data_IF_295109975469
#
_entry.id   IF_295109975469
#
_cell.length_a   1.000
_cell.length_b   1.000
_cell.length_c   1.000
_cell.angle_alpha   90.00
_cell.angle_beta   90.00
_cell.angle_gamma   90.00
#
_symmetry.space_group_name_H-M   'P 1'
#
loop_
_entity.id
_entity.type
_entity.pdbx_description
1 polymer ?
#
# COMPACT_ATOMS: atom_id res chain seq x y z
N UNK A 1 -26.26 21.79 -3.38
CA UNK A 1 -25.24 21.28 -4.01
C UNK A 1 -24.96 20.11 -4.55
N UNK A 2 -24.31 19.99 -5.60
CA UNK A 2 -24.13 19.51 -6.96
C UNK A 2 -22.88 18.20 -6.76
N UNK A 3 -23.01 17.16 -5.72
CA UNK A 3 -21.84 16.16 -5.78
C UNK A 3 -21.35 15.89 -7.26
N UNK A 4 -20.44 16.00 -7.42
CA UNK A 4 -19.68 15.28 -8.29
C UNK A 4 -19.66 13.67 -8.58
N UNK A 5 -20.13 13.15 -9.05
CA UNK A 5 -20.14 11.94 -9.44
C UNK A 5 -18.26 11.50 -9.29
N UNK A 6 -18.27 10.13 -8.51
CA UNK A 6 -17.04 9.53 -8.10
C UNK A 6 -15.66 9.94 -9.35
N UNK A 7 -16.30 8.86 -10.67
CA UNK A 7 -15.73 9.32 -12.00
C UNK A 7 -15.50 10.39 -12.80
N UNK A 8 -16.19 11.99 -12.41
CA UNK A 8 -15.47 13.09 -12.38
C UNK A 8 -14.37 13.88 -11.79
N UNK A 9 -14.37 13.13 -10.26
CA UNK A 9 -13.04 14.14 -9.38
C UNK A 9 -12.08 12.93 -10.22
N UNK A 10 -12.03 11.38 -10.11
CA UNK A 10 -10.97 10.60 -10.76
C UNK A 10 -10.25 11.28 -11.58
N UNK A 11 -11.29 11.76 -13.05
CA UNK A 11 -10.66 12.32 -13.98
C UNK A 11 -9.97 13.65 -13.98
N UNK A 12 -10.83 14.49 -12.49
CA UNK A 12 -9.70 16.13 -12.84
C UNK A 12 -8.55 15.45 -11.90
N UNK A 13 -8.33 14.65 -10.99
CA UNK A 13 -7.51 14.50 -10.13
C UNK A 13 -5.87 14.04 -11.19
N UNK A 14 -6.50 13.12 -12.47
CA UNK A 14 -5.31 12.64 -13.30
C UNK A 14 -5.09 13.52 -13.78
N UNK A 15 -5.57 14.91 -14.29
CA UNK A 15 -5.11 15.61 -15.05
C UNK A 15 -4.83 16.84 -14.66
N UNK A 16 -3.82 16.82 -12.55
CA UNK A 16 -3.64 17.60 -11.51
C UNK A 16 -5.01 19.02 -11.18
N UNK A 17 -6.23 18.72 -11.82
CA UNK A 17 -6.64 19.54 -10.73
C UNK A 17 -7.83 19.55 -9.80
N UNK A 18 -6.75 19.67 -8.55
CA UNK A 18 -7.12 19.50 -7.51
C UNK A 18 -8.09 20.25 -6.79
N UNK A 19 -9.45 20.14 -6.26
CA UNK A 19 -10.10 21.22 -5.35
C UNK A 19 -9.71 21.06 -4.38
N UNK A 20 -10.10 21.73 -3.15
CA UNK A 20 -9.99 22.31 -2.18
C UNK A 20 -10.57 20.42 -1.25
N UNK A 21 -11.91 20.07 -1.53
CA UNK A 21 -12.47 19.35 -0.92
C UNK A 21 -11.22 17.51 -0.76
N UNK A 22 -10.95 17.79 -2.48
CA UNK A 22 -10.46 16.37 -2.36
C UNK A 22 -9.12 16.28 -2.27
N UNK A 23 -8.09 18.01 -1.81
CA UNK A 23 -7.09 17.75 -0.96
C UNK A 23 -7.03 17.41 0.09
N UNK A 24 -8.50 17.88 1.14
CA UNK A 24 -8.68 17.72 2.41
C UNK A 24 -8.74 16.20 2.54
N UNK A 25 -9.58 15.43 1.42
CA UNK A 25 -9.82 14.39 1.93
C UNK A 25 -8.56 13.17 1.78
N UNK A 26 -8.14 13.13 0.42
CA UNK A 26 -6.60 12.44 0.08
C UNK A 26 -6.21 12.44 1.59
N UNK A 27 -5.64 13.91 1.90
CA UNK A 27 -4.48 13.87 3.16
C UNK A 27 -5.05 13.50 4.21
N UNK A 28 -6.69 13.66 4.82
CA UNK A 28 -6.95 13.16 5.64
C UNK A 28 -6.99 11.95 5.50
N UNK A 29 -7.05 10.83 4.25
CA UNK A 29 -7.00 9.52 4.39
C UNK A 29 -5.36 8.84 4.32
N UNK A 30 -4.88 10.06 3.98
CA UNK A 30 -3.30 9.67 4.69
C UNK A 30 -2.51 9.45 5.58
N UNK A 31 -3.31 10.97 6.37
CA UNK A 31 -2.83 10.64 7.70
C UNK A 31 -3.50 9.86 8.57
N UNK A 32 -4.64 9.48 8.12
CA UNK A 32 -5.63 8.54 8.87
C UNK A 32 -4.65 7.43 8.92
N UNK A 33 -4.37 6.42 7.94
CA UNK A 33 -3.91 5.71 7.36
C UNK A 33 -2.76 5.46 8.34
N UNK A 34 -1.90 6.72 8.69
CA UNK A 34 -0.58 6.78 9.20
C UNK A 34 -0.81 6.46 10.82
N UNK A 35 -1.78 7.37 11.30
CA UNK A 35 -2.44 7.19 12.68
C UNK A 35 -2.49 5.63 13.15
N UNK A 36 -3.76 5.11 12.40
CA UNK A 36 -3.89 3.21 11.90
C UNK A 36 -2.39 2.57 12.72
N UNK A 37 -1.94 2.82 11.82
CA UNK A 37 -0.42 1.90 11.66
C UNK A 37 0.18 2.42 12.48
N UNK A 38 0.72 3.91 13.32
CA UNK A 38 1.74 4.29 14.26
C UNK A 38 0.50 3.28 15.78
N UNK A 39 -0.84 3.55 16.06
CA UNK A 39 -1.63 2.55 16.62
C UNK A 39 -1.13 1.33 16.55
N UNK A 40 -1.07 0.52 15.35
CA UNK A 40 -0.81 -1.06 15.69
C UNK A 40 0.98 -1.21 15.77
N UNK A 41 1.87 -0.44 15.31
CA UNK A 41 3.08 -0.26 16.46
C UNK A 41 3.15 0.14 17.37
N UNK A 42 2.79 1.16 18.28
CA UNK A 42 2.76 1.09 19.37
C UNK A 42 1.76 -0.31 19.97
N UNK A 43 0.97 -0.87 19.72
CA UNK A 43 0.59 -2.35 20.33
C UNK A 43 1.58 -3.53 20.46
N UNK A 44 1.96 -3.19 19.75
CA UNK A 44 3.10 -4.43 19.14
C UNK A 44 4.17 -4.06 20.72
N UNK A 45 4.53 -2.94 20.27
CA UNK A 45 5.85 -1.97 21.01
C UNK A 45 5.47 -2.49 22.32
N UNK A 46 4.31 -2.28 23.08
CA UNK A 46 3.49 -2.58 24.06
C UNK A 46 3.51 -4.22 24.46
N UNK A 47 2.95 -4.74 23.67
CA UNK A 47 3.27 -6.07 23.68
C UNK A 47 4.74 -6.88 24.27
N UNK A 48 5.45 -6.56 23.36
CA UNK A 48 7.11 -7.15 23.71
C UNK A 48 7.84 -6.18 24.34
N UNK A 49 7.52 -5.40 24.94
CA UNK A 49 8.08 -4.54 26.13
C UNK A 49 7.01 -4.68 27.51
N UNK A 50 5.99 -5.12 27.09
CA UNK A 50 4.89 -5.20 28.49
C UNK A 50 4.69 -3.61 29.13
N UNK A 51 5.00 -2.57 28.85
CA UNK A 51 4.00 -1.24 29.16
C UNK A 51 3.92 -0.68 27.70
N UNK A 52 2.69 -0.31 27.62
CA UNK A 52 1.64 1.02 26.86
C UNK A 52 2.54 1.91 26.14
N UNK A 53 2.74 1.63 24.70
CA UNK A 53 3.93 2.86 24.11
C UNK A 53 2.79 4.06 23.95
N UNK A 54 2.70 5.31 24.59
CA UNK A 54 2.06 6.56 23.98
C UNK A 54 2.55 7.10 22.88
N UNK A 55 1.78 7.50 22.15
CA UNK A 55 1.95 8.06 20.82
C UNK A 55 2.32 9.41 20.82
N UNK A 56 1.69 10.20 22.01
CA UNK A 56 2.04 11.84 21.94
C UNK A 56 1.90 12.64 21.32
N UNK A 57 1.01 12.75 20.11
CA UNK A 57 0.53 13.46 19.60
C UNK A 57 0.47 15.14 19.87
N UNK A 58 0.96 15.90 19.25
CA UNK A 58 0.99 17.07 19.75
C UNK A 58 -0.48 17.98 18.99
N UNK A 59 -0.43 17.63 17.70
CA UNK A 59 -1.50 18.54 16.85
C UNK A 59 -2.42 17.35 16.97
N UNK A 60 -2.72 16.03 16.77
CA UNK A 60 -3.81 15.22 17.54
C UNK A 60 -4.18 14.94 18.95
N UNK A 61 -3.54 15.01 20.08
CA UNK A 61 -3.82 14.86 21.20
C UNK A 61 -3.91 15.99 22.24
N UNK A 62 -4.89 16.33 22.79
CA UNK A 62 -5.75 17.25 23.72
C UNK A 62 -7.03 17.22 23.32
N UNK A 63 -7.31 18.35 24.81
CA UNK A 63 -8.39 19.45 23.85
C UNK A 63 -7.55 20.50 23.27
N UNK A 64 -7.84 19.97 22.01
CA UNK A 64 -7.39 20.96 21.38
C UNK A 64 -7.80 22.34 21.91
N UNK A 65 -6.45 23.84 21.83
CA UNK A 65 -7.25 25.05 21.97
C UNK A 65 -8.40 25.12 21.32
N UNK A 66 -9.31 26.13 21.86
CA UNK A 66 -10.26 26.57 20.97
C UNK A 66 -10.25 27.10 20.00
N UNK A 67 -9.23 27.24 19.61
CA UNK A 67 -8.29 28.06 18.32
C UNK A 67 -8.40 27.12 17.02
N UNK A 68 -7.35 25.58 17.97
CA UNK A 68 -6.82 24.50 16.66
C UNK A 68 -8.10 23.95 16.82
N UNK A 69 -9.34 23.86 17.43
CA UNK A 69 -10.45 23.11 16.90
C UNK A 69 -11.36 23.71 15.99
N UNK A 70 -11.17 25.05 15.53
CA UNK A 70 -12.24 25.59 15.14
C UNK A 70 -11.10 25.82 13.72
N UNK A 71 -9.97 25.87 13.64
CA UNK A 71 -8.80 25.87 13.00
C UNK A 71 -9.22 24.22 11.85
N UNK A 72 -9.12 23.30 12.64
CA UNK A 72 -9.79 22.11 12.43
C UNK A 72 -10.77 21.75 11.56
N UNK A 73 -12.08 22.31 12.40
CA UNK A 73 -13.37 22.26 11.90
C UNK A 73 -13.50 23.31 10.37
N UNK A 74 -12.83 24.17 9.99
CA UNK A 74 -12.91 25.06 9.13
C UNK A 74 -11.80 24.75 7.95
N UNK A 75 -10.90 23.88 8.73
CA UNK A 75 -10.22 22.62 7.38
C UNK A 75 -11.03 21.77 6.98
N UNK A 76 -11.92 21.18 7.32
CA UNK A 76 -12.75 19.91 7.34
C UNK A 76 -13.89 20.86 6.26
N UNK A 77 -14.12 21.61 6.67
CA UNK A 77 -15.45 22.49 6.29
C UNK A 77 -14.81 23.35 4.48
N UNK A 78 -13.75 22.82 4.32
CA UNK A 78 -13.18 23.53 3.49
C UNK A 78 -13.25 25.09 3.24
N UNK A 79 -13.16 25.82 4.22
CA UNK A 79 -13.20 27.13 4.84
C UNK A 79 -12.12 27.99 5.27
N UNK A 80 -10.63 27.57 4.89
CA UNK A 80 -9.86 27.72 4.46
C UNK A 80 -9.20 27.92 3.14
N UNK A 81 -8.30 29.59 3.41
CA UNK A 81 -7.16 29.79 2.26
C UNK A 81 -6.47 28.40 1.83
N UNK A 82 -5.69 28.03 0.50
CA UNK A 82 -5.17 27.32 0.08
C UNK A 82 -3.96 27.02 0.63
N UNK A 83 -3.44 28.06 1.12
CA UNK A 83 -2.49 28.55 1.63
C UNK A 83 -2.23 27.97 3.00
N UNK A 84 -3.59 28.43 3.79
CA UNK A 84 -3.71 28.26 5.44
C UNK A 84 -3.78 26.46 5.66
N UNK A 85 -4.88 26.10 3.76
CA UNK A 85 -4.88 24.31 3.78
C UNK A 85 -3.58 23.66 4.11
N UNK A 86 -2.47 24.10 3.23
CA UNK A 86 -1.36 23.57 2.88
C UNK A 86 -0.52 23.39 4.30
N UNK A 87 -0.64 24.60 5.06
CA UNK A 87 0.29 24.47 6.16
C UNK A 87 -0.50 23.88 7.20
N UNK A 88 -1.79 24.04 7.39
CA UNK A 88 -2.31 23.28 8.16
C UNK A 88 -2.00 21.84 7.97
N UNK A 89 -2.07 20.99 6.73
CA UNK A 89 -1.47 19.64 6.10
C UNK A 89 0.17 19.54 6.82
N UNK A 90 1.22 20.31 6.78
CA UNK A 90 2.19 20.49 6.57
C UNK A 90 2.06 19.85 8.53
N UNK A 91 1.71 21.17 8.96
CA UNK A 91 2.13 20.88 10.86
C UNK A 91 1.22 19.32 11.44
N UNK A 92 0.65 19.00 10.62
CA UNK A 92 -0.22 17.39 10.62
C UNK A 92 0.83 16.36 10.44
N UNK A 93 1.47 16.68 9.10
CA UNK A 93 3.01 15.55 8.91
C UNK A 93 4.06 15.57 9.58
N UNK A 94 4.41 16.83 9.91
CA UNK A 94 5.60 17.43 11.15
C UNK A 94 5.35 16.70 12.45
N UNK A 95 4.17 16.68 12.88
CA UNK A 95 3.78 16.00 14.39
C UNK A 95 3.56 14.50 13.82
N UNK A 96 3.04 13.69 12.65
CA UNK A 96 3.25 12.63 12.34
C UNK A 96 4.86 11.96 12.24
N UNK A 97 5.72 12.65 11.77
CA UNK A 97 6.74 12.69 11.54
C UNK A 97 7.88 12.56 12.67
N UNK A 98 7.39 13.13 14.14
CA UNK A 98 7.83 13.19 15.63
C UNK A 98 7.90 12.22 15.81
N UNK A 99 5.95 11.13 15.85
CA UNK A 99 5.82 10.56 16.37
C UNK A 99 6.66 8.69 15.65
N UNK A 100 6.33 8.79 14.04
CA UNK A 100 7.04 8.37 13.76
C UNK A 100 8.74 7.83 13.93
N UNK A 101 9.64 8.90 14.56
CA UNK A 101 10.83 9.01 14.56
C UNK A 101 10.98 8.40 16.58
N UNK A 102 10.00 8.73 17.30
CA UNK A 102 10.05 8.10 18.62
C UNK A 102 9.83 6.99 18.37
N UNK A 103 8.59 6.37 17.75
CA UNK A 103 8.09 4.92 18.02
C UNK A 103 9.59 4.33 17.09
N UNK A 104 10.23 4.52 16.13
CA UNK A 104 11.48 4.29 15.52
C UNK A 104 12.25 4.02 16.29
N UNK A 105 12.68 4.84 17.26
CA UNK A 105 13.43 4.55 18.24
C UNK A 105 13.40 3.86 19.41
N UNK A 106 12.03 3.27 19.98
CA UNK A 106 11.65 2.85 21.13
C UNK A 106 11.74 1.62 20.71
N UNK A 107 11.21 1.32 19.11
CA UNK A 107 11.43 -0.56 18.39
C UNK A 107 12.83 -0.55 18.22
N UNK A 108 13.92 0.17 17.86
CA UNK A 108 14.97 -0.31 17.90
C UNK A 108 15.53 -0.73 19.33
N UNK A 109 15.86 -0.04 20.34
CA UNK A 109 15.73 -0.28 21.65
C UNK A 109 15.28 -1.45 21.75
N UNK A 110 13.97 -1.65 21.95
CA UNK A 110 13.41 -3.15 22.53
C UNK A 110 13.54 -4.18 21.44
N UNK A 111 14.10 -3.93 20.29
CA UNK A 111 14.74 -5.09 19.33
C UNK A 111 15.89 -5.41 19.63
N UNK A 112 16.48 -4.86 20.41
CA UNK A 112 17.99 -4.48 21.05
C UNK A 112 18.09 -5.49 22.41
N UNK A 113 16.56 -5.73 23.05
CA UNK A 113 16.69 -6.44 24.69
C UNK A 113 16.50 -7.77 23.90
N UNK A 114 15.75 -8.05 22.85
CA UNK A 114 14.74 -9.01 22.58
C UNK A 114 15.20 -10.39 21.36
N UNK A 115 14.93 -11.71 22.47
CA UNK A 115 15.60 -12.76 21.54
C UNK A 115 15.14 -12.55 19.97
N UNK A 116 15.95 -12.41 18.92
CA UNK A 116 15.32 -12.32 17.35
C UNK A 116 14.85 -13.56 17.49
N UNK A 117 13.80 -13.33 16.42
CA UNK A 117 12.61 -14.07 16.37
C UNK A 117 12.89 -15.31 15.61
N UNK A 118 12.78 -16.23 15.70
CA UNK A 118 12.64 -17.63 15.37
C UNK A 118 12.56 -17.62 13.46
N UNK A 119 13.50 -17.72 12.37
CA UNK A 119 13.41 -18.03 10.98
C UNK A 119 12.08 -18.50 10.60
N UNK A 120 11.71 -17.95 10.16
CA UNK A 120 9.95 -18.21 8.86
C UNK A 120 10.24 -19.25 8.80
N UNK A 121 8.99 -20.54 9.17
CA UNK A 121 8.89 -21.74 9.23
C UNK A 121 8.50 -21.49 7.73
N UNK A 122 8.95 -22.88 6.82
CA UNK A 122 8.79 -23.74 5.57
C UNK A 122 7.39 -23.94 5.64
N UNK A 123 6.83 -22.93 4.89
CA UNK A 123 5.32 -23.30 4.34
C UNK A 123 5.14 -24.45 3.19
N UNK A 124 4.30 -25.42 2.99
CA UNK A 124 4.46 -26.75 2.41
C UNK A 124 3.80 -25.62 0.74
N UNK A 125 4.38 -26.14 -0.59
CA UNK A 125 3.48 -25.63 -1.50
C UNK A 125 2.32 -25.97 -1.73
N UNK A 126 1.60 -25.25 -2.21
CA UNK A 126 0.27 -25.71 -2.70
C UNK A 126 -0.34 -25.61 -3.67
N UNK A 127 -1.11 -26.37 -4.79
CA UNK A 127 -1.43 -26.39 -5.96
C UNK A 127 -2.81 -26.14 -5.85
N UNK A 128 -3.24 -25.22 -6.38
CA UNK A 128 -4.48 -24.95 -6.62
C UNK A 128 -5.54 -24.66 -7.53
N UNK A 129 -6.82 -24.98 -8.29
CA UNK A 129 -7.03 -23.94 -9.41
C UNK A 129 -8.09 -23.01 -9.35
N UNK A 130 -7.42 -21.72 -9.54
CA UNK A 130 -8.49 -20.61 -9.75
C UNK A 130 -8.79 -19.84 -10.94
N UNK A 131 -9.88 -20.24 -11.25
CA UNK A 131 -10.52 -19.54 -12.49
C UNK A 131 -9.57 -20.01 -14.00
N UNK A 132 -9.70 -21.66 -14.15
CA UNK A 132 -8.88 -22.30 -15.08
C UNK A 132 -7.59 -22.50 -15.20
N UNK A 133 -6.69 -21.51 -14.40
CA UNK A 133 -5.40 -22.00 -14.43
C UNK A 133 -5.23 -22.76 -12.83
N UNK A 134 -3.80 -23.56 -12.49
CA UNK A 134 -3.39 -24.18 -11.63
C UNK A 134 -2.53 -22.97 -10.99
N UNK A 135 -2.54 -22.38 -10.13
CA UNK A 135 -1.43 -21.82 -9.27
C UNK A 135 -0.89 -22.58 -8.50
N UNK A 136 -0.05 -22.24 -8.35
CA UNK A 136 1.23 -23.35 -7.47
C UNK A 136 2.15 -22.23 -6.50
N UNK A 137 2.27 -21.82 -5.09
CA UNK A 137 2.55 -21.21 -4.39
C UNK A 137 2.62 -21.63 -3.03
N UNK A 138 3.76 -21.87 -2.61
CA UNK A 138 3.94 -21.75 -1.11
C UNK A 138 3.68 -20.89 0.05
N UNK A 139 3.69 -19.02 -0.81
CA UNK A 139 3.44 -17.86 -0.32
C UNK A 139 2.65 -17.51 -1.52
N UNK A 140 1.37 -17.21 -1.60
CA UNK A 140 0.69 -16.35 -2.89
C UNK A 140 0.23 -14.81 -2.19
N UNK A 141 1.28 -13.89 -3.07
CA UNK A 141 0.49 -12.63 -3.21
C UNK A 141 -0.28 -12.25 -4.06
N UNK A 142 -1.39 -11.66 -3.46
CA UNK A 142 -2.52 -11.39 -4.54
C UNK A 142 -2.94 -9.74 -4.60
N UNK A 143 -2.58 -9.35 -5.83
CA UNK A 143 -3.39 -7.79 -6.30
C UNK A 143 -4.53 -7.78 -7.00
N UNK A 144 -5.43 -7.07 -6.35
CA UNK A 144 -6.79 -7.16 -6.92
C UNK A 144 -6.50 -5.16 -6.65
N UNK A 145 -7.28 -5.41 -8.51
CA UNK A 145 -7.78 -4.14 -9.03
C UNK A 145 -9.36 -3.53 -8.31
N UNK A 146 -9.38 -2.87 -7.83
CA UNK A 146 -10.38 -2.16 -6.83
C UNK A 146 -11.15 -1.03 -7.68
N UNK A 147 -10.87 -0.59 -8.63
CA UNK A 147 -11.82 0.23 -10.13
C UNK A 147 -12.61 -0.40 -10.25
N UNK A 148 -14.01 0.52 -9.99
CA UNK A 148 -15.31 0.18 -10.69
C UNK A 148 -15.75 -0.68 -11.55
N UNK A 149 -15.04 -1.12 -12.62
CA UNK A 149 -14.89 -2.17 -13.86
C UNK A 149 -14.74 -3.06 -12.75
N UNK A 150 -14.43 -3.68 -11.86
CA UNK A 150 -13.99 -4.81 -11.81
C UNK A 150 -14.54 -5.13 -10.50
N UNK A 151 -14.53 -4.17 -9.53
CA UNK A 151 -15.18 -4.73 -8.23
C UNK A 151 -16.42 -5.43 -7.94
N UNK A 152 -17.00 -5.56 -9.40
CA UNK A 152 -18.26 -6.69 -9.10
C UNK A 152 -18.05 -8.32 -9.03
N UNK A 153 -16.25 -8.65 -9.40
CA UNK A 153 -15.80 -9.70 -9.48
C UNK A 153 -14.69 -10.16 -8.09
N UNK A 154 -14.81 -9.02 -7.17
CA UNK A 154 -13.63 -9.02 -6.18
C UNK A 154 -14.03 -10.33 -4.74
N UNK A 155 -15.57 -9.93 -4.61
CA UNK A 155 -15.20 -11.32 -3.63
C UNK A 155 -15.38 -12.04 -3.87
N UNK A 156 -15.88 -12.77 -5.01
CA UNK A 156 -15.90 -14.48 -5.21
C UNK A 156 -14.04 -14.32 -5.72
N UNK A 157 -13.67 -13.35 -5.98
CA UNK A 157 -12.05 -13.72 -6.17
C UNK A 157 -11.85 -14.14 -5.03
N UNK A 158 -11.98 -12.74 -3.89
CA UNK A 158 -11.34 -13.55 -2.37
C UNK A 158 -11.79 -15.33 -1.60
N UNK A 159 -13.44 -15.03 -2.49
CA UNK A 159 -13.90 -16.42 -1.53
C UNK A 159 -12.83 -17.54 -2.19
N UNK A 160 -12.57 -17.46 -3.54
CA UNK A 160 -11.97 -18.49 -4.16
C UNK A 160 -10.88 -18.71 -3.79
N UNK A 161 -10.00 -17.48 -3.91
CA UNK A 161 -8.58 -17.56 -3.37
C UNK A 161 -8.41 -18.14 -1.82
N UNK A 162 -8.71 -17.31 -1.37
CA UNK A 162 -9.06 -17.74 0.42
C UNK A 162 -9.17 -18.98 0.59
N UNK A 163 -10.34 -19.37 0.12
CA UNK A 163 -10.20 -20.96 0.30
C UNK A 163 -8.87 -22.01 0.10
N UNK A 164 -8.36 -21.83 -1.19
CA UNK A 164 -7.07 -22.57 -1.02
C UNK A 164 -6.47 -21.91 -0.85
N UNK A 165 -5.71 -20.67 -0.33
CA UNK A 165 -4.53 -19.80 0.55
C UNK A 165 -4.88 -18.77 1.61
N UNK A 166 -5.45 -19.51 2.42
CA UNK A 166 -5.99 -18.66 3.88
C UNK A 166 -4.96 -17.66 4.29
N UNK A 167 -4.01 -18.15 4.04
CA UNK A 167 -2.37 -16.73 4.30
C UNK A 167 -2.02 -16.49 3.16
N UNK A 168 -3.10 -16.02 1.66
CA UNK A 168 -2.40 -15.08 0.83
C UNK A 168 -2.81 -14.13 1.54
N UNK A 169 -1.53 -12.61 0.73
CA UNK A 169 -1.58 -11.48 1.09
C UNK A 169 -1.80 -10.70 0.43
N UNK A 170 -2.94 -10.21 0.41
CA UNK A 170 -3.90 -8.97 -0.39
C UNK A 170 -3.22 -8.13 -0.34
N UNK A 171 -3.05 -7.24 -1.80
CA UNK A 171 -3.03 -6.09 -2.33
C UNK A 171 -4.53 -5.51 -3.19
N UNK A 172 -4.92 -4.36 -2.64
CA UNK A 172 -5.48 -3.69 -3.24
C UNK A 172 -5.37 -2.78 -3.86
N UNK A 173 -5.53 -2.36 -5.26
CA UNK A 173 -5.06 -1.43 -6.12
C UNK A 173 -6.02 -0.34 -6.72
N UNK A 174 -6.09 0.90 -6.65
CA UNK A 174 -7.23 1.03 -7.64
C UNK A 174 -6.79 1.56 -8.71
N UNK A 175 -7.24 0.41 -9.77
CA UNK A 175 -6.62 0.68 -11.20
C UNK A 175 -5.84 -0.29 -11.62
N UNK A 176 -4.70 -0.23 -12.81
CA UNK A 176 -3.88 -1.12 -13.39
C UNK A 176 -2.64 -0.34 -13.59
N UNK A 177 -2.52 0.91 -13.30
CA UNK A 177 -1.78 1.95 -13.24
C UNK A 177 0.18 0.94 -13.56
N UNK A 178 0.60 1.08 -13.99
CA UNK A 178 1.88 0.52 -14.74
C UNK A 178 2.89 1.59 -14.93
N UNK A 179 2.91 2.99 -13.71
CA UNK A 179 3.76 3.97 -14.75
C UNK A 179 5.19 3.88 -13.51
N UNK A 180 6.07 4.62 -14.41
CA UNK A 180 7.31 4.84 -14.06
C UNK A 180 7.76 6.00 -13.07
N UNK A 181 7.78 5.57 -11.78
CA UNK A 181 7.73 6.67 -10.70
C UNK A 181 9.58 7.27 -9.72
N UNK A 182 10.37 7.99 -10.63
CA UNK A 182 11.74 8.23 -9.72
C UNK A 182 11.67 8.92 -8.36
N UNK A 183 10.44 8.56 -7.59
CA UNK A 183 10.12 9.14 -6.20
C UNK A 183 9.57 7.68 -5.81
N UNK A 184 9.64 6.44 -6.17
CA UNK A 184 9.43 5.32 -5.28
C UNK A 184 10.16 4.48 -4.40
N UNK A 185 11.54 5.40 -4.07
CA UNK A 185 12.72 5.40 -3.69
C UNK A 185 13.12 6.55 -2.49
N UNK A 186 13.42 6.42 -1.09
CA UNK A 186 13.72 7.18 -0.09
C UNK A 186 15.08 7.63 -0.19
N UNK A 187 15.46 8.30 0.28
CA UNK A 187 17.03 8.98 0.40
C UNK A 187 18.16 7.87 0.75
N UNK A 188 17.45 6.67 0.80
CA UNK A 188 18.31 5.45 1.30
C UNK A 188 18.24 4.89 0.08
N UNK A 189 17.71 4.53 -1.16
CA UNK A 189 17.26 4.25 -1.78
C UNK A 189 16.69 2.64 -2.07
N UNK A 190 15.93 2.90 -1.02
CA UNK A 190 14.96 1.89 -0.53
C UNK A 190 13.40 2.69 -0.87
N UNK A 191 12.93 0.77 -1.35
CA UNK A 191 11.32 1.46 -1.78
C UNK A 191 10.68 1.47 -0.69
N UNK A 192 9.76 2.86 -1.10
CA UNK A 192 9.00 3.33 0.06
C UNK A 192 7.54 2.14 0.14
N UNK A 193 7.40 1.52 0.91
CA UNK A 193 6.85 0.50 1.15
C UNK A 193 5.72 0.98 1.69
N UNK A 194 4.86 1.65 1.13
CA UNK A 194 3.98 2.45 1.57
C UNK A 194 3.08 1.14 2.72
N UNK A 195 2.79 0.62 2.59
CA UNK A 195 1.68 -0.59 2.90
C UNK A 195 1.98 -1.89 3.80
N UNK A 196 3.38 -2.31 3.61
CA UNK A 196 3.57 -3.89 4.07
C UNK A 196 3.37 -4.01 5.71
N UNK A 197 2.08 -4.78 6.24
CA UNK A 197 2.53 -5.21 7.47
C UNK A 197 3.73 -6.69 7.49
N UNK A 198 4.25 -6.92 8.88
CA UNK A 198 5.16 -7.95 9.21
C UNK A 198 4.08 -9.23 9.10
N UNK A 199 4.83 -10.14 8.26
CA UNK A 199 4.04 -11.81 8.08
C UNK A 199 4.07 -12.59 9.15
N UNK A 200 3.42 -13.33 8.99
CA UNK A 200 3.77 -14.32 10.32
C UNK A 200 5.43 -14.93 10.59
N UNK A 201 6.10 -14.97 11.66
CA UNK A 201 6.96 -15.24 11.68
C UNK A 201 8.10 -14.31 11.45
N UNK A 202 7.86 -12.78 11.10
CA UNK A 202 8.65 -11.92 10.56
C UNK A 202 8.76 -11.28 12.07
N UNK A 203 10.12 -10.63 12.34
CA UNK A 203 10.47 -9.69 13.54
C UNK A 203 9.34 -8.81 13.37
N UNK A 204 8.66 -8.40 14.38
CA UNK A 204 7.20 -7.46 14.69
C UNK A 204 7.77 -5.50 14.77
N UNK A 205 9.04 -6.08 14.74
CA UNK A 205 9.93 -4.26 15.26
C UNK A 205 11.12 -4.40 14.44
N UNK A 206 11.14 -4.90 12.99
CA UNK A 206 11.95 -4.92 11.89
C UNK A 206 11.62 -3.33 11.20
N UNK A 207 12.54 -2.62 11.11
CA UNK A 207 12.29 -1.36 10.37
C UNK A 207 12.09 -1.68 9.53
N UNK A 208 12.65 -2.58 8.24
CA UNK A 208 12.03 -2.76 6.95
C UNK A 208 10.35 -2.62 6.70
N UNK A 209 9.92 -2.64 7.94
CA UNK A 209 7.89 -3.11 7.89
C UNK A 209 7.94 -1.98 8.28
N UNK A 210 8.00 -0.94 9.41
CA UNK A 210 7.43 0.11 10.13
C UNK A 210 8.02 1.24 10.45
N UNK A 211 9.29 1.15 9.54
CA UNK A 211 9.79 2.98 9.30
C UNK A 211 9.78 3.13 8.22
N UNK A 212 8.94 3.86 6.97
CA UNK A 212 9.48 4.58 5.92
C UNK A 212 8.84 6.40 6.57
N UNK A 213 9.79 6.98 6.32
CA UNK A 213 9.34 8.54 6.61
C UNK A 213 8.11 8.70 6.22
N UNK A 214 7.76 9.53 6.48
CA UNK A 214 6.42 10.71 6.22
C UNK A 214 6.83 11.49 5.39
N UNK A 215 6.01 11.71 4.64
CA UNK A 215 6.62 12.80 3.64
C UNK A 215 5.99 13.72 3.77
N UNK A 216 6.61 14.97 3.63
CA UNK A 216 6.28 16.17 4.19
C UNK A 216 5.42 17.39 3.34
N UNK A 217 5.22 16.97 2.38
CA UNK A 217 4.75 17.56 0.82
C UNK A 217 3.53 17.05 0.27
N UNK A 218 2.57 17.19 -0.25
CA UNK A 218 1.38 17.10 -0.90
C UNK A 218 0.62 15.78 -0.05
N UNK A 219 0.50 15.42 0.49
CA UNK A 219 -0.07 14.41 1.05
C UNK A 219 -1.37 13.51 0.11
N UNK A 220 -1.78 14.36 -0.49
CA UNK A 220 -3.01 14.10 -1.04
C UNK A 220 -2.82 13.86 -2.35
N UNK A 221 -1.75 14.21 -3.24
CA UNK A 221 -0.60 13.43 -4.51
C UNK A 221 -0.16 12.40 -4.05
N UNK A 222 0.15 12.16 -2.70
CA UNK A 222 0.89 10.90 -2.18
C UNK A 222 -0.27 9.95 -2.28
N UNK A 223 -1.31 10.05 -1.07
CA UNK A 223 -2.24 9.21 -1.19
C UNK A 223 -2.81 8.89 -2.71
N UNK A 224 -3.12 9.50 -2.99
CA UNK A 224 -3.61 9.47 -4.38
C UNK A 224 -2.47 8.08 -5.58
N UNK A 225 -1.42 8.68 -5.42
CA UNK A 225 -0.13 7.64 -6.73
C UNK A 225 -0.74 6.20 -5.66
N UNK A 226 0.02 6.14 -4.03
CA UNK A 226 0.00 5.39 -3.56
C UNK A 226 -1.05 4.14 -4.01
N UNK A 227 -2.25 4.45 -3.79
CA UNK A 227 -3.63 4.29 -4.25
C UNK A 227 -3.75 3.44 -5.70
N UNK A 228 -2.72 3.70 -6.26
CA UNK A 228 -2.86 3.38 -7.84
C UNK A 228 -1.30 2.58 -8.10
N UNK A 229 -0.17 2.32 -6.85
CA UNK A 229 0.83 2.34 -7.59
C UNK A 229 1.30 0.76 -7.47
N UNK A 230 0.69 -0.12 -9.00
CA UNK A 230 0.89 -1.28 -8.81
C UNK A 230 2.73 -1.98 -8.82
N UNK A 231 3.39 -1.53 -9.32
CA UNK A 231 4.68 -1.37 -9.02
C UNK A 231 5.18 -1.67 -7.61
N UNK A 232 4.56 -0.64 -6.79
CA UNK A 232 5.32 -0.94 -5.56
C UNK A 232 4.19 -1.77 -4.46
N UNK A 233 3.19 -2.37 -5.57
CA UNK A 233 1.95 -3.21 -4.83
C UNK A 233 2.99 -4.71 -4.70
N UNK A 234 3.55 -4.69 -6.19
CA UNK A 234 4.02 -6.00 -6.08
C UNK A 234 5.37 -6.41 -5.89
N UNK A 235 6.43 -5.43 -6.19
CA UNK A 235 8.19 -5.65 -5.53
C UNK A 235 7.27 -5.51 -3.78
N UNK A 236 6.28 -5.16 -2.93
CA UNK A 236 6.29 -5.15 -1.75
C UNK A 236 6.35 -6.61 -1.70
N UNK A 237 5.34 -7.28 -2.53
CA UNK A 237 5.24 -8.90 -1.90
C UNK A 237 6.25 -9.75 -2.19
N UNK A 238 7.21 -9.09 -3.33
CA UNK A 238 8.43 -9.80 -3.80
C UNK A 238 9.39 -9.82 -2.54
N UNK A 239 10.03 -8.51 -2.56
CA UNK A 239 10.57 -8.18 -1.36
C UNK A 239 10.25 -7.80 -0.18
N UNK A 240 9.57 -7.86 0.71
CA UNK A 240 8.98 -8.09 1.97
C UNK A 240 7.87 -9.52 2.33
N UNK A 241 7.22 -9.51 1.74
CA UNK A 241 6.77 -10.90 1.89
C UNK A 241 7.06 -12.43 1.46
N UNK A 242 7.97 -11.90 0.82
CA UNK A 242 8.73 -12.85 -0.57
C UNK A 242 7.54 -14.14 -0.89
N UNK A 243 6.99 -13.64 -1.57
CA UNK A 243 5.95 -14.48 -2.15
C UNK A 243 6.91 -14.96 -3.02
N UNK A 244 6.14 -15.95 -3.52
CA UNK A 244 7.40 -17.38 -4.64
C UNK A 244 5.77 -17.27 -5.51
N UNK A 245 4.93 -16.82 -5.66
CA UNK A 245 3.67 -16.66 -6.58
C UNK A 245 2.93 -15.34 -6.66
N UNK A 246 2.86 -14.22 -7.44
CA UNK A 246 1.60 -13.56 -7.16
C UNK A 246 0.50 -13.61 -8.35
N UNK A 247 -0.79 -13.58 -8.14
CA UNK A 247 -1.80 -13.35 -8.42
C UNK A 247 -2.34 -11.96 -8.56
N UNK A 248 -2.47 -11.99 -10.07
CA UNK A 248 -2.74 -9.76 -10.38
C UNK A 248 -3.59 -9.68 -11.16
N UNK A 249 -5.33 -9.48 -10.46
CA UNK A 249 -6.04 -9.31 -11.16
C UNK A 249 -6.82 -8.13 -11.69
N UNK A 250 -6.61 -7.61 -13.11
CA UNK A 250 -6.76 -6.01 -13.20
C UNK A 250 -6.95 -6.13 -14.82
N UNK A 251 -7.67 -4.72 -15.30
CA UNK A 251 -8.32 -4.64 -16.54
C UNK A 251 -7.32 -4.42 -17.36
N UNK A 252 -5.97 -3.84 -17.37
CA UNK A 252 -5.06 -2.88 -18.06
C UNK A 252 -5.87 -1.64 -18.75
N UNK A 253 -6.71 -0.89 -18.49
CA UNK A 253 -7.35 0.06 -18.93
C UNK A 253 -6.96 1.25 -18.51
N UNK A 254 -5.52 1.31 -17.28
CA UNK A 254 -4.69 2.35 -17.07
C UNK A 254 -3.15 2.70 -17.87
N UNK A 255 -2.74 3.82 -17.57
CA UNK A 255 -1.47 4.12 -18.01
C UNK A 255 -0.41 2.81 -17.37
N UNK A 256 0.47 2.54 -18.67
CA UNK A 256 1.66 2.03 -18.49
C UNK A 256 3.02 2.10 -19.33
N UNK A 257 4.11 1.80 -18.03
CA UNK A 257 5.35 2.17 -18.81
C UNK A 257 6.06 1.24 -18.81
N UNK A 258 6.85 0.64 -19.72
CA UNK A 258 7.27 -0.10 -20.21
C UNK A 258 8.76 -0.02 -19.17
N UNK A 259 9.59 1.23 -18.59
CA UNK A 259 10.68 0.71 -18.01
C UNK A 259 9.88 0.67 -16.53
N UNK A 260 8.62 0.66 -16.08
CA UNK A 260 8.13 0.40 -15.19
C UNK A 260 7.99 -1.10 -14.99
N UNK A 261 7.96 -1.60 -16.37
CA UNK A 261 7.70 -2.97 -15.98
C UNK A 261 9.17 -3.83 -16.55
N UNK A 262 10.03 -3.17 -16.70
CA UNK A 262 11.17 -3.37 -16.21
C UNK A 262 11.83 -3.15 -15.16
N UNK A 263 11.82 -2.87 -14.36
CA UNK A 263 11.78 -2.45 -12.78
C UNK A 263 11.31 -3.60 -12.53
N UNK A 264 9.67 -3.85 -12.13
CA UNK A 264 9.07 -4.95 -11.44
C UNK A 264 10.12 -6.36 -12.05
N UNK A 265 10.22 -6.45 -13.38
CA UNK A 265 11.16 -7.75 -14.02
C UNK A 265 12.04 -8.57 -13.39
N UNK A 266 13.34 -7.65 -13.22
CA UNK A 266 14.06 -7.86 -12.53
C UNK A 266 14.40 -8.67 -10.60
N UNK A 267 13.57 -8.19 -10.25
CA UNK A 267 12.82 -8.96 -8.69
C UNK A 267 12.26 -9.56 -8.69
N UNK A 268 11.24 -10.24 -9.46
CA UNK A 268 10.03 -11.19 -9.76
C UNK A 268 11.12 -12.35 -10.37
N UNK A 269 12.30 -12.34 -11.33
CA UNK A 269 12.71 -13.54 -11.84
C UNK A 269 14.10 -13.65 -11.01
N UNK A 270 14.92 -12.80 -10.15
CA UNK A 270 15.83 -13.03 -9.06
C UNK A 270 15.19 -13.84 -8.49
N UNK A 271 14.14 -13.32 -7.38
CA UNK A 271 13.91 -13.76 -6.48
C UNK A 271 12.79 -15.07 -6.97
N UNK A 272 12.74 -15.72 -8.03
CA UNK A 272 11.72 -16.75 -8.79
C UNK A 272 10.80 -16.73 -8.65
N UNK A 273 10.18 -15.89 -8.65
CA UNK A 273 8.41 -15.74 -8.06
C UNK A 273 7.56 -15.57 -9.63
N UNK A 274 6.97 -16.81 -9.24
CA UNK A 274 5.77 -16.97 -10.50
C UNK A 274 4.72 -16.20 -11.01
N UNK A 275 4.11 -14.83 -11.64
CA UNK A 275 3.65 -14.07 -12.01
C UNK A 275 2.36 -14.70 -12.48
N UNK A 276 1.09 -14.72 -12.01
CA UNK A 276 -0.13 -15.03 -12.28
C UNK A 276 -0.87 -13.90 -12.74
N UNK A 277 -1.18 -13.17 -14.42
CA UNK A 277 -2.01 -12.37 -14.31
C UNK A 277 -3.15 -12.66 -14.67
N UNK A 278 -4.28 -11.96 -14.25
CA UNK A 278 -6.02 -12.19 -14.59
C UNK A 278 -6.64 -11.45 -14.93
N UNK A 279 -6.90 -10.91 -16.16
CA UNK A 279 -7.53 -10.09 -17.10
C UNK A 279 -8.78 -10.07 -17.77
N UNK A 280 -9.71 -9.32 -17.88
CA UNK A 280 -11.60 -9.70 -18.17
C UNK A 280 -11.28 -9.61 -19.74
N UNK A 281 -10.58 -8.32 -20.41
CA UNK A 281 -10.73 -8.04 -21.61
C UNK A 281 -9.62 -7.39 -22.13
N UNK A 282 -8.61 -6.88 -21.34
CA UNK A 282 -7.66 -6.01 -22.73
C UNK A 282 -6.45 -7.05 -22.42
N UNK A 283 -5.70 -7.00 -23.11
CA UNK A 283 -4.41 -7.91 -23.13
C UNK A 283 -3.26 -7.08 -22.68
N UNK A 284 -2.67 -7.69 -21.70
CA UNK A 284 -1.49 -6.85 -20.92
C UNK A 284 -0.36 -6.52 -22.47
N UNK A 285 0.48 -5.51 -21.79
CA UNK A 285 1.73 -5.04 -22.17
C UNK A 285 2.59 -6.32 -23.47
N UNK A 286 2.94 -6.28 -24.37
CA UNK A 286 3.98 -7.57 -24.98
C UNK A 286 4.78 -7.58 -23.44
N UNK A 287 5.96 -6.70 -22.96
CA UNK A 287 6.67 -6.90 -22.09
C UNK A 287 6.11 -7.53 -20.69
N UNK A 288 5.11 -7.52 -20.52
CA UNK A 288 4.46 -8.20 -19.34
C UNK A 288 4.15 -9.39 -19.55
N UNK A 289 3.54 -9.45 -20.90
CA UNK A 289 3.60 -11.10 -21.20
C UNK A 289 4.61 -12.03 -20.88
N UNK A 290 5.79 -11.51 -21.58
CA UNK A 290 7.27 -11.83 -21.86
C UNK A 290 7.90 -11.90 -20.55
N UNK A 291 7.28 -10.99 -19.31
CA UNK A 291 7.85 -11.35 -17.79
C UNK A 291 6.82 -12.81 -17.55
N UNK A 292 5.65 -12.77 -17.34
CA UNK A 292 4.68 -13.43 -17.03
C UNK A 292 5.18 -14.67 -17.27
N UNK A 293 5.29 -14.94 -19.13
CA UNK A 293 5.95 -16.35 -19.79
C UNK A 293 7.79 -16.68 -18.99
N UNK A 294 8.39 -16.12 -19.01
CA UNK A 294 10.04 -15.91 -18.16
C UNK A 294 9.86 -16.41 -16.56
N UNK A 295 8.62 -16.06 -15.78
CA UNK A 295 8.28 -16.13 -14.40
C UNK A 295 8.00 -17.85 -14.53
N UNK A 296 7.65 -18.01 -15.09
CA UNK A 296 6.74 -19.84 -15.09
C UNK A 296 5.22 -19.74 -14.35
N UNK A 297 4.78 -18.28 -14.67
CA UNK A 297 3.65 -18.14 -14.59
C UNK A 297 2.53 -18.16 -15.39
N UNK A 298 1.54 -17.59 -15.50
CA UNK A 298 0.22 -17.68 -16.66
C UNK A 298 -0.67 -16.46 -16.89
N UNK A 299 -0.91 -16.49 -18.25
CA UNK A 299 -2.24 -15.42 -18.29
C UNK A 299 -3.50 -15.92 -17.83
N UNK A 300 -4.09 -15.70 -17.67
CA UNK A 300 -5.80 -16.26 -16.74
C UNK A 300 -6.43 -15.23 -17.73
N UNK A 301 -7.84 -16.05 -18.26
CA UNK A 301 -8.52 -15.49 -19.00
C UNK A 301 -9.93 -15.62 -18.39
N UNK A 302 -10.53 -16.47 -17.53
CA UNK A 302 -11.42 -17.14 -17.13
C UNK A 302 -12.16 -16.51 -16.40
N UNK A 303 -13.52 -15.94 -17.10
CA UNK A 303 -14.33 -15.02 -16.37
C UNK A 303 -14.48 -15.38 -14.91
N UNK A 304 -14.18 -14.33 -13.63
CA UNK A 304 -14.98 -14.45 -12.28
C UNK A 304 -16.25 -14.95 -11.91
#
# INVERSE_FOLDING_TARGET
MLFATPARIAARESYGDWTGESIIKYSMRYITNLKERFAKRAAVLGEVTGRPHDLGYQYFHGELDRKQERHQERFLENRLSERDMEEHIANLLEDLEAVRKELAAAEKKAREDAPQAAGRKAVPLKKAEIYGTTVSASRLGVILDNSPSMAPHLEKLRETIGAHYPDAHYREVWGSFITGSSRRRDESGRFRWFYVEPGEGADPLDPEWHCPAVEQRAAHKLQWRMEKDNVSALLALVQLRKADAIYWFCDFDDDEDDEAIKEIARPILDNKVRLYVHTLKRRPPKLLILLIERSGGELVRARP
#
